data_IF_058488629885
#
_entry.id   IF_058488629885
#
_cell.length_a   1.000
_cell.length_b   1.000
_cell.length_c   1.000
_cell.angle_alpha   90.00
_cell.angle_beta   90.00
_cell.angle_gamma   90.00
#
_symmetry.space_group_name_H-M   'P 1'
#
loop_
_entity.id
_entity.type
_entity.pdbx_description
1 polymer ?
#
# COMPACT_ATOMS: atom_id res chain seq x y z
N UNK A 1 13.73 -8.93 15.79
CA UNK A 1 13.32 -9.26 14.18
C UNK A 1 11.84 -9.63 13.84
N UNK A 2 11.55 -8.35 14.09
CA UNK A 2 10.15 -8.40 13.42
C UNK A 2 9.74 -8.53 12.60
N UNK A 3 9.42 -9.82 11.87
CA UNK A 3 8.82 -10.31 10.37
C UNK A 3 7.30 -9.58 10.52
N UNK A 4 7.22 -8.18 10.15
CA UNK A 4 6.14 -7.77 9.46
C UNK A 4 5.48 -8.76 8.09
N UNK A 5 4.63 -9.68 8.64
CA UNK A 5 4.11 -10.78 7.42
C UNK A 5 4.41 -9.71 6.83
N UNK A 6 4.27 -10.42 5.09
CA UNK A 6 3.82 -9.75 3.87
C UNK A 6 2.56 -8.93 3.83
N UNK A 7 1.62 -9.71 4.27
CA UNK A 7 0.09 -9.19 4.12
C UNK A 7 -0.46 -8.08 5.00
N UNK A 8 0.86 -7.97 6.12
CA UNK A 8 0.63 -7.04 7.19
C UNK A 8 0.70 -5.47 6.78
N UNK A 9 1.86 -5.28 5.54
CA UNK A 9 2.06 -4.32 4.96
C UNK A 9 1.19 -4.20 4.02
N UNK A 10 0.44 -3.53 3.51
CA UNK A 10 -1.03 -4.05 2.73
C UNK A 10 -0.51 -2.22 1.62
N UNK A 11 0.18 -1.32 2.36
CA UNK A 11 0.87 -0.87 0.81
C UNK A 11 1.77 -1.18 0.39
N UNK A 12 2.28 -2.32 0.27
CA UNK A 12 3.31 -3.13 -0.30
C UNK A 12 2.45 -3.87 -1.19
N UNK A 13 1.76 -4.84 -0.34
CA UNK A 13 0.51 -5.49 -1.27
C UNK A 13 -0.04 -4.82 -2.42
N UNK A 14 -0.31 -3.46 -1.71
CA UNK A 14 -0.91 -2.59 -3.01
C UNK A 14 -0.09 -2.20 -4.10
N UNK A 15 0.99 -1.80 -4.03
CA UNK A 15 2.03 -1.68 -4.58
C UNK A 15 2.57 -2.83 -5.47
N UNK A 16 2.77 -3.89 -4.86
CA UNK A 16 3.00 -5.09 -5.96
C UNK A 16 2.16 -5.61 -6.66
N UNK A 17 0.96 -5.45 -6.14
CA UNK A 17 0.04 -5.56 -7.61
C UNK A 17 -0.63 -4.49 -8.27
N UNK A 18 -0.32 -3.05 -8.32
CA UNK A 18 -0.04 -2.03 -9.43
C UNK A 18 0.95 -2.52 -10.12
N UNK A 19 2.69 -2.60 -9.85
CA UNK A 19 3.79 -2.85 -10.56
C UNK A 19 3.66 -4.25 -11.15
N UNK A 20 2.60 -5.32 -11.14
CA UNK A 20 2.77 -6.11 -11.99
C UNK A 20 1.55 -5.69 -13.18
N UNK A 21 0.82 -4.61 -13.12
CA UNK A 21 -0.30 -4.34 -14.23
C UNK A 21 0.55 -3.43 -15.43
N UNK A 22 2.02 -2.60 -15.34
CA UNK A 22 2.51 -1.54 -15.71
C UNK A 22 3.44 -2.54 -15.51
N UNK A 23 3.91 -2.33 -17.25
CA UNK A 23 4.72 -2.21 -18.25
C UNK A 23 6.20 -1.47 -17.92
N UNK A 24 6.24 -0.54 -17.24
CA UNK A 24 7.04 0.66 -16.51
C UNK A 24 7.32 1.27 -15.51
N UNK A 25 8.06 2.20 -15.25
CA UNK A 25 8.22 2.67 -14.28
C UNK A 25 7.41 3.46 -14.04
N UNK A 26 6.37 3.93 -12.57
CA UNK A 26 5.82 4.86 -12.44
C UNK A 26 6.07 5.29 -10.91
N UNK A 27 6.04 6.68 -11.01
CA UNK A 27 6.78 7.61 -9.59
C UNK A 27 5.37 8.46 -9.00
N UNK A 28 5.01 8.22 -7.86
CA UNK A 28 3.54 9.19 -7.34
C UNK A 28 4.82 9.74 -6.28
N UNK A 29 4.30 11.47 -6.55
CA UNK A 29 4.12 12.14 -5.35
C UNK A 29 3.60 12.33 -4.53
N UNK A 30 3.64 13.00 -3.43
CA UNK A 30 2.05 13.20 -2.03
C UNK A 30 1.16 13.47 -2.83
N UNK A 31 0.83 14.57 -3.76
CA UNK A 31 -0.48 15.29 -4.61
C UNK A 31 -0.81 13.87 -5.58
N UNK A 32 0.15 13.16 -5.85
CA UNK A 32 -0.52 12.39 -7.19
C UNK A 32 -0.68 11.02 -6.32
N UNK A 33 -0.48 10.99 -5.14
CA UNK A 33 -0.41 9.58 -4.49
C UNK A 33 -2.13 9.29 -4.80
N UNK A 34 -2.00 7.73 -4.93
CA UNK A 34 -3.46 7.25 -5.19
C UNK A 34 -4.55 7.02 -4.06
N UNK A 35 -5.39 7.61 -4.47
CA UNK A 35 -6.55 7.20 -2.64
C UNK A 35 -6.56 6.30 -2.05
N UNK A 36 -6.56 5.23 -2.54
CA UNK A 36 -6.60 4.20 -1.93
C UNK A 36 -4.86 3.74 -1.01
N UNK A 37 -3.59 3.68 -2.03
CA UNK A 37 -2.35 3.79 -1.07
C UNK A 37 -2.20 4.78 0.05
N UNK A 38 -2.72 6.60 -0.33
CA UNK A 38 -2.89 7.71 0.68
C UNK A 38 -4.06 6.76 1.98
N UNK A 39 -4.72 6.14 1.54
CA UNK A 39 -6.08 5.27 2.79
C UNK A 39 -4.75 4.95 3.43
N UNK A 40 -4.68 3.85 2.93
CA UNK A 40 -3.29 2.75 3.44
C UNK A 40 -2.21 3.26 4.34
N UNK A 41 -1.50 4.75 3.79
CA UNK A 41 -0.54 5.19 4.53
C UNK A 41 -1.71 5.75 5.86
N UNK A 42 -2.23 6.31 5.91
CA UNK A 42 -3.02 6.88 6.71
C UNK A 42 -3.06 5.72 8.18
N UNK A 43 -4.09 4.82 7.48
CA UNK A 43 -4.09 3.64 8.82
C UNK A 43 -2.71 3.41 9.00
N UNK A 44 -1.79 2.85 8.21
CA UNK A 44 -0.03 2.25 8.78
C UNK A 44 0.09 3.52 9.90
N UNK A 45 -0.07 4.54 9.60
CA UNK A 45 0.87 5.89 10.40
C UNK A 45 -0.20 5.90 12.07
N UNK A 46 -1.65 5.32 11.64
CA UNK A 46 -2.27 5.33 13.08
C UNK A 46 -2.16 3.86 13.97
N UNK A 47 -1.18 2.98 13.41
CA UNK A 47 -1.56 1.70 13.72
C UNK A 47 -3.00 0.87 13.80
N UNK A 48 -3.66 0.97 12.39
CA UNK A 48 -5.13 0.57 12.35
C UNK A 48 -4.87 -0.45 11.23
N UNK A 49 -5.36 -1.75 11.04
CA UNK A 49 -5.28 -2.68 10.66
C UNK A 49 -6.12 -2.05 9.26
N UNK A 50 -5.42 -3.24 8.25
CA UNK A 50 -6.85 -2.51 6.99
C UNK A 50 -7.43 -3.99 6.78
N UNK A 51 -8.59 -4.05 7.08
CA UNK A 51 -9.86 -4.81 6.46
C UNK A 51 -9.71 -4.58 5.22
N UNK A 52 -9.95 -5.73 4.35
CA UNK A 52 -10.71 -6.28 3.08
C UNK A 52 -11.81 -6.81 3.41
N UNK A 53 -12.92 -6.32 2.88
CA UNK A 53 -14.04 -7.09 2.92
C UNK A 53 -13.86 -8.36 2.07
N UNK A 54 -14.50 -9.66 2.63
CA UNK A 54 -14.46 -10.90 1.72
C UNK A 54 -15.50 -10.53 0.60
#
# INVERSE_FOLDING_TARGET
MTHIFREGNACADWLAKKGCQISVVEEFGEPELPLVLHGLVRLDKLGLPYIRSA
#
